data_IF_502668874685
#
_entry.id   IF_502668874685
#
_cell.length_a   1.000
_cell.length_b   1.000
_cell.length_c   1.000
_cell.angle_alpha   90.00
_cell.angle_beta   90.00
_cell.angle_gamma   90.00
#
_symmetry.space_group_name_H-M   'P 1'
#
loop_
_entity.id
_entity.type
_entity.pdbx_description
1 polymer ?
#
# COMPACT_ATOMS: atom_id res chain seq x y z
N UNK A 1 -0.68 -41.85 35.22
CA UNK A 1 -1.65 -41.70 34.19
C UNK A 1 -1.47 -39.86 33.98
N UNK A 2 -1.37 -40.19 33.08
CA UNK A 2 -1.45 -39.00 31.84
C UNK A 2 -2.61 -38.06 32.12
N UNK A 3 -2.34 -36.54 32.01
CA UNK A 3 -3.38 -35.79 30.60
C UNK A 3 -2.55 -34.18 30.78
N UNK A 4 -2.29 -33.93 29.40
CA UNK A 4 -1.76 -32.95 29.02
C UNK A 4 -3.00 -32.44 28.88
N UNK A 5 -3.59 -31.32 28.96
CA UNK A 5 -4.04 -30.19 27.96
C UNK A 5 -3.63 -29.12 27.41
N UNK A 6 -2.96 -29.13 26.35
CA UNK A 6 -2.34 -28.31 25.63
C UNK A 6 -4.21 -27.92 25.37
N UNK A 7 -4.45 -26.60 25.34
CA UNK A 7 -5.48 -25.73 24.57
C UNK A 7 -4.78 -24.34 24.20
N UNK A 8 -4.37 -24.42 22.93
CA UNK A 8 -3.59 -23.28 22.00
C UNK A 8 -4.43 -22.38 21.93
N UNK A 9 -3.49 -20.86 22.42
CA UNK A 9 -3.83 -19.77 21.79
C UNK A 9 -4.74 -19.47 20.54
N UNK A 10 -6.12 -19.21 20.99
CA UNK A 10 -6.44 -18.69 20.00
C UNK A 10 -5.68 -17.30 19.78
N UNK A 11 -4.43 -17.24 18.86
CA UNK A 11 -3.71 -15.97 18.75
C UNK A 11 -5.41 -15.16 17.64
N UNK A 12 -6.46 -14.60 18.35
CA UNK A 12 -6.84 -13.76 17.83
C UNK A 12 -6.11 -12.71 17.69
N UNK A 13 -5.17 -12.17 16.13
CA UNK A 13 -4.81 -11.27 16.69
C UNK A 13 -5.34 -9.82 16.59
N UNK A 14 -4.87 -8.84 16.77
CA UNK A 14 -5.91 -7.74 16.88
C UNK A 14 -6.35 -7.67 15.36
N UNK A 15 -7.54 -6.92 15.13
CA UNK A 15 -8.09 -6.87 14.05
C UNK A 15 -7.64 -5.78 13.08
N UNK A 16 -6.60 -6.62 12.15
CA UNK A 16 -5.03 -6.50 11.49
C UNK A 16 -5.66 -5.36 10.53
N UNK A 17 -4.86 -3.81 11.43
CA UNK A 17 -5.44 -2.40 10.95
C UNK A 17 -5.64 -2.42 9.38
N UNK A 18 -6.83 -2.04 8.80
CA UNK A 18 -6.87 -2.44 7.46
C UNK A 18 -6.35 -1.10 6.86
N UNK A 19 -5.54 0.05 8.17
CA UNK A 19 -4.64 0.82 7.36
C UNK A 19 -3.17 0.77 7.89
N UNK A 20 -3.00 -0.57 7.93
CA UNK A 20 -1.32 -0.81 8.11
C UNK A 20 -0.66 -1.40 6.49
N UNK A 21 0.62 -0.86 6.51
CA UNK A 21 1.25 -0.87 4.65
C UNK A 21 1.87 -2.46 5.12
N UNK A 22 1.80 -3.35 4.57
CA UNK A 22 2.62 -4.21 4.47
C UNK A 22 3.38 -4.55 3.11
N UNK A 23 4.96 -5.18 3.43
CA UNK A 23 5.96 -5.13 2.56
C UNK A 23 5.31 -5.83 1.18
N UNK A 24 4.56 -7.34 1.63
CA UNK A 24 4.65 -7.99 0.78
C UNK A 24 3.26 -7.17 -0.11
N UNK A 25 2.45 -7.04 -0.03
CA UNK A 25 1.40 -5.84 -0.91
C UNK A 25 1.82 -4.56 -1.71
N UNK A 26 3.10 -3.88 -1.19
CA UNK A 26 4.34 -2.81 -1.68
C UNK A 26 4.63 -3.40 -3.37
N UNK A 27 4.76 -4.75 -2.62
CA UNK A 27 5.84 -5.50 -3.54
C UNK A 27 5.12 -6.29 -4.95
N UNK A 28 4.15 -6.67 -4.76
CA UNK A 28 3.13 -6.73 -5.24
C UNK A 28 2.48 -5.83 -6.79
N UNK A 29 2.20 -4.71 -5.87
CA UNK A 29 1.87 -3.66 -6.49
C UNK A 29 3.03 -2.83 -7.75
N UNK A 30 4.23 -3.13 -7.23
CA UNK A 30 5.66 -2.28 -7.63
C UNK A 30 5.35 -3.59 -8.83
N UNK A 31 5.94 -4.80 -8.90
CA UNK A 31 5.43 -5.24 -9.73
C UNK A 31 4.67 -5.93 -10.74
N UNK A 32 3.30 -5.42 -11.08
CA UNK A 32 2.16 -5.25 -11.34
C UNK A 32 2.54 -4.37 -12.28
N UNK A 33 3.17 -2.56 -11.76
CA UNK A 33 3.41 -1.58 -12.20
C UNK A 33 4.38 -2.09 -13.28
N UNK A 34 5.27 -2.69 -13.06
CA UNK A 34 7.02 -2.35 -13.71
C UNK A 34 6.93 -3.51 -15.42
N UNK A 35 6.00 -5.12 -14.88
CA UNK A 35 5.58 -5.77 -15.88
C UNK A 35 4.63 -5.25 -17.19
N UNK A 36 4.65 -3.81 -17.35
CA UNK A 36 4.64 -3.00 -18.38
C UNK A 36 3.10 -3.42 -19.27
N UNK A 37 2.20 -4.48 -19.28
CA UNK A 37 0.91 -4.83 -19.50
C UNK A 37 -0.03 -4.41 -18.66
N UNK A 38 0.05 -3.74 -17.59
CA UNK A 38 -1.16 -3.03 -16.59
C UNK A 38 -1.29 -1.37 -17.60
N UNK A 39 -2.50 -1.09 -17.45
CA UNK A 39 -3.05 0.17 -17.92
C UNK A 39 -3.08 0.74 -16.29
N UNK A 40 -3.02 1.99 -16.34
CA UNK A 40 -3.46 3.26 -15.02
C UNK A 40 -4.56 2.71 -14.80
N UNK A 41 -5.84 2.78 -15.61
CA UNK A 41 -7.00 2.12 -15.00
C UNK A 41 -6.79 0.62 -14.39
N UNK A 42 -6.45 -0.01 -14.60
CA UNK A 42 -6.57 -1.36 -14.01
C UNK A 42 -5.73 -1.45 -12.92
N UNK A 43 -4.91 -0.45 -12.98
CA UNK A 43 -3.55 -0.49 -11.43
C UNK A 43 -4.73 0.41 -10.85
N UNK A 44 -5.49 1.38 -10.90
CA UNK A 44 -6.09 2.06 -10.37
C UNK A 44 -7.58 1.17 -9.49
N UNK A 45 -7.64 0.45 -10.17
CA UNK A 45 -8.69 -0.63 -10.04
C UNK A 45 -8.05 -1.54 -9.04
N UNK A 46 -6.88 -2.06 -9.19
CA UNK A 46 -6.11 -2.91 -8.21
C UNK A 46 -6.10 -2.58 -7.19
N UNK A 47 -5.82 -1.05 -6.87
CA UNK A 47 -5.01 -0.27 -5.30
C UNK A 47 -6.58 -0.10 -4.63
N UNK A 48 -7.80 0.05 -5.44
CA UNK A 48 -8.99 0.14 -4.21
C UNK A 48 -8.75 -0.96 -3.07
N UNK A 49 -8.05 -2.64 -3.69
CA UNK A 49 -7.97 -3.24 -2.30
C UNK A 49 -7.19 -3.21 -1.05
N UNK A 50 -6.08 -1.50 -1.73
CA UNK A 50 -5.52 -1.80 -0.93
C UNK A 50 -5.56 -0.02 -0.46
N UNK A 51 -6.38 0.20 0.66
CA UNK A 51 -6.79 1.19 1.23
C UNK A 51 -5.51 2.27 1.52
N UNK A 52 -4.46 1.66 2.85
CA UNK A 52 -3.29 2.31 2.46
C UNK A 52 -2.64 3.09 2.14
N UNK A 53 -2.97 2.36 1.20
CA UNK A 53 -2.00 2.78 -0.44
C UNK A 53 -2.18 3.61 -1.10
N UNK A 54 -3.72 3.24 -1.47
CA UNK A 54 -4.19 4.64 -1.86
C UNK A 54 -4.38 5.77 -1.23
N UNK A 55 -4.63 6.05 0.03
CA UNK A 55 -4.83 6.88 0.49
C UNK A 55 -3.07 7.56 0.61
N UNK A 56 -2.14 6.57 0.34
CA UNK A 56 -0.54 7.47 0.33
C UNK A 56 -0.51 8.30 -0.78
N UNK A 57 -0.84 7.62 -1.92
CA UNK A 57 -1.07 7.98 -3.39
C UNK A 57 -1.42 9.44 -3.77
N UNK A 58 -2.92 9.33 -2.83
CA UNK A 58 -3.76 10.69 -2.68
C UNK A 58 -3.07 11.56 -1.81
N UNK A 59 -2.75 11.07 -0.93
CA UNK A 59 -1.58 12.66 -0.27
C UNK A 59 -0.65 13.23 -0.73
N UNK A 60 -0.07 12.27 -1.90
CA UNK A 60 1.06 12.69 -2.52
C UNK A 60 0.89 13.75 -4.10
N UNK A 61 -0.42 12.65 -4.84
CA UNK A 61 -0.64 13.54 -5.60
C UNK A 61 -1.02 14.70 -5.25
N UNK A 62 -1.82 15.00 -3.97
CA UNK A 62 -2.06 16.47 -3.84
C UNK A 62 -0.90 17.20 -3.69
N UNK A 63 -0.02 17.19 -2.79
CA UNK A 63 0.81 17.01 -2.48
C UNK A 63 1.86 17.74 -3.50
N UNK A 64 1.99 17.35 -4.45
CA UNK A 64 2.55 17.92 -5.87
C UNK A 64 1.62 18.54 -6.36
N UNK A 65 -0.10 18.47 -6.60
CA UNK A 65 -0.43 19.39 -7.17
C UNK A 65 -0.29 20.85 -6.56
N UNK A 66 -0.61 21.92 -7.44
CA UNK A 66 0.14 23.66 -6.72
C UNK A 66 -1.28 23.85 -5.77
N UNK A 67 -0.98 25.09 -5.28
CA UNK A 67 -2.21 25.66 -5.05
C UNK A 67 -3.19 25.96 -5.86
N UNK A 68 -4.39 26.17 -5.79
CA UNK A 68 -5.62 26.54 -6.74
C UNK A 68 -5.44 25.24 -7.76
N UNK A 69 -5.27 24.05 -7.40
CA UNK A 69 -5.67 22.66 -8.41
C UNK A 69 -6.86 22.27 -6.95
N UNK A 70 -7.61 21.49 -7.70
CA UNK A 70 -9.14 21.13 -6.90
C UNK A 70 -8.54 19.77 -6.70
N UNK A 71 -8.89 18.98 -5.22
CA UNK A 71 -8.23 18.16 -4.53
C UNK A 71 -8.83 16.81 -5.63
N UNK A 72 -7.42 15.78 -5.56
CA UNK A 72 -7.86 14.91 -6.07
C UNK A 72 -8.19 13.77 -4.93
N UNK A 73 -9.54 13.23 -5.33
CA UNK A 73 -10.06 11.96 -4.50
C UNK A 73 -10.07 10.87 -5.00
N UNK A 74 -9.62 10.86 -5.89
CA UNK A 74 -9.74 9.37 -6.98
C UNK A 74 -8.97 8.57 -7.19
N UNK A 75 -8.59 7.58 -6.85
CA UNK A 75 -7.24 6.82 -7.15
C UNK A 75 -7.30 7.14 -8.58
N UNK A 76 -7.67 6.68 -9.38
CA UNK A 76 -7.92 6.78 -10.79
C UNK A 76 -7.13 7.51 -11.59
N UNK A 77 -7.98 8.92 -10.81
CA UNK A 77 -7.19 10.52 -11.26
C UNK A 77 -5.63 11.00 -10.86
N UNK A 78 -5.42 10.41 -9.29
CA UNK A 78 -3.99 10.38 -8.99
C UNK A 78 -3.22 9.42 -9.46
N UNK A 79 -3.16 8.02 -10.00
CA UNK A 79 -2.81 7.62 -10.58
C UNK A 79 -2.47 8.43 -11.96
N UNK A 80 -3.23 8.53 -12.73
CA UNK A 80 -2.98 9.73 -14.31
C UNK A 80 -2.18 10.77 -13.91
N UNK A 81 -2.42 11.63 -13.19
CA UNK A 81 -1.61 12.68 -12.48
C UNK A 81 -0.48 12.23 -12.40
N UNK A 82 0.07 11.00 -11.55
CA UNK A 82 1.30 10.65 -11.24
C UNK A 82 2.04 10.32 -12.07
N UNK A 83 1.58 9.18 -12.93
CA UNK A 83 1.82 8.72 -14.12
C UNK A 83 2.93 7.40 -13.23
N UNK A 84 3.31 6.18 -13.96
CA UNK A 84 3.74 4.95 -13.84
C UNK A 84 5.03 5.11 -12.92
N UNK A 85 5.98 5.74 -13.82
CA UNK A 85 6.65 6.24 -12.59
C UNK A 85 7.33 6.80 -11.69
N UNK A 86 6.29 7.83 -11.20
CA UNK A 86 6.43 8.12 -10.20
C UNK A 86 5.65 7.29 -8.91
N UNK A 87 4.87 6.56 -9.75
CA UNK A 87 3.87 5.72 -8.82
C UNK A 87 4.89 4.27 -7.91
N UNK A 88 5.56 4.12 -9.12
CA UNK A 88 6.70 2.66 -8.82
C UNK A 88 8.09 3.37 -7.35
N UNK A 89 8.36 4.86 -8.02
CA UNK A 89 9.34 5.27 -6.77
C UNK A 89 8.77 5.48 -5.72
N UNK A 90 7.33 6.15 -5.77
CA UNK A 90 6.44 6.00 -4.29
C UNK A 90 6.41 4.04 -3.77
N UNK A 91 6.14 3.34 -4.41
CA UNK A 91 5.85 1.95 -3.66
C UNK A 91 7.48 1.56 -3.55
N UNK A 92 8.34 1.92 -4.05
CA UNK A 92 10.26 1.69 -3.74
C UNK A 92 9.71 1.95 -2.22
N UNK A 93 9.57 3.86 -2.05
CA UNK A 93 9.81 4.47 -0.91
C UNK A 93 8.94 3.77 0.23
N UNK A 94 8.19 3.41 -0.05
CA UNK A 94 6.80 2.87 0.92
C UNK A 94 7.56 1.61 1.51
N UNK A 95 8.25 0.65 0.36
CA UNK A 95 8.28 -0.61 0.67
C UNK A 95 9.45 -0.35 2.05
N UNK A 96 10.62 0.48 1.30
CA UNK A 96 11.82 1.03 2.48
C UNK A 96 11.62 1.21 3.72
N UNK A 97 10.33 2.20 3.85
CA UNK A 97 9.30 2.29 5.23
C UNK A 97 9.28 1.61 6.00
N UNK A 98 8.32 0.49 5.41
CA UNK A 98 7.80 -0.50 6.01
C UNK A 98 9.16 -1.31 6.55
N UNK A 99 10.30 -1.72 5.53
CA UNK A 99 11.55 -2.12 5.97
C UNK A 99 12.41 -2.19 7.21
N UNK A 100 12.26 -0.47 7.08
CA UNK A 100 12.94 0.14 8.40
C UNK A 100 12.56 -0.38 9.67
N UNK A 101 10.92 0.25 9.99
CA UNK A 101 10.10 -0.03 11.11
C UNK A 101 10.27 -1.07 11.43
N UNK A 102 10.39 -2.42 10.82
CA UNK A 102 10.34 -4.02 11.24
C UNK A 102 11.48 -3.79 11.79
N UNK A 103 12.76 -3.29 11.25
CA UNK A 103 14.01 -3.25 11.73
C UNK A 103 14.70 -3.38 12.52
N UNK A 104 13.67 -2.20 13.33
CA UNK A 104 14.04 -0.86 14.14
C UNK A 104 13.14 -1.27 15.78
N UNK A 105 12.61 -2.54 14.98
CA UNK A 105 11.98 -3.60 16.56
C UNK A 105 12.81 -4.46 16.59
N UNK A 106 13.73 -4.98 16.72
CA UNK A 106 14.40 -6.35 16.34
C UNK A 106 15.97 -5.92 17.35
#
# INVERSE_FOLDING_TARGET
MTHRIDAGHPQSGPPHSVDSLRREEIDALLNDLLQSDLSIAEFSEKLRAFPAITRRILMLANSAARAGHAEISESAHACAFLGSVRLAQLLEQLGQEVSRTDGAAA
#
